data_IF_839443815376
#
_entry.id   IF_839443815376
#
_cell.length_a   1.000
_cell.length_b   1.000
_cell.length_c   1.000
_cell.angle_alpha   90.00
_cell.angle_beta   90.00
_cell.angle_gamma   90.00
#
_symmetry.space_group_name_H-M   'P 1'
#
loop_
_entity.id
_entity.type
_entity.pdbx_description
1 polymer ?
#
# COMPACT_ATOMS: atom_id res chain seq x y z
N UNK A 1 12.31 -0.44 -7.06
CA UNK A 1 11.03 -0.84 -7.69
C UNK A 1 9.59 -0.63 -7.27
N UNK A 2 8.99 -0.25 -7.86
CA UNK A 2 7.36 0.30 -6.88
C UNK A 2 6.22 -0.52 -7.87
N UNK A 3 6.68 -1.25 -9.13
CA UNK A 3 5.86 -1.92 -9.33
C UNK A 3 4.97 -2.97 -9.02
N UNK A 4 3.97 -2.86 -9.15
CA UNK A 4 3.13 -4.32 -8.66
C UNK A 4 3.21 -5.52 -9.51
N UNK A 5 3.90 -6.42 -8.87
CA UNK A 5 3.66 -7.87 -9.52
C UNK A 5 1.98 -8.06 -9.91
N UNK A 6 2.50 -9.58 -10.54
CA UNK A 6 0.94 -10.40 -11.00
C UNK A 6 1.10 -10.81 -9.59
N UNK A 7 1.75 -11.21 -8.77
CA UNK A 7 1.25 -12.26 -7.74
C UNK A 7 0.86 -11.43 -6.87
N UNK A 8 1.28 -9.71 -6.50
CA UNK A 8 0.74 -8.75 -5.44
C UNK A 8 -0.60 -8.33 -6.32
N UNK A 9 -0.61 -8.09 -7.48
CA UNK A 9 -2.13 -8.10 -8.16
C UNK A 9 -3.05 -8.56 -7.81
N UNK A 10 -2.86 -10.39 -7.77
CA UNK A 10 -3.70 -11.31 -7.56
C UNK A 10 -4.49 -10.80 -6.12
N UNK A 11 -3.45 -10.68 -5.15
CA UNK A 11 -3.67 -10.26 -3.37
C UNK A 11 -4.68 -9.17 -3.32
N UNK A 12 -4.37 -8.18 -3.94
CA UNK A 12 -4.58 -7.08 -4.04
C UNK A 12 -6.04 -6.97 -4.27
N UNK A 13 -6.66 -7.39 -5.20
CA UNK A 13 -7.82 -8.16 -6.55
C UNK A 13 -8.99 -8.86 -5.10
N UNK A 14 -8.00 -9.61 -4.63
CA UNK A 14 -9.16 -10.19 -2.76
C UNK A 14 -9.46 -9.35 -1.84
N UNK A 15 -8.30 -8.72 -1.82
CA UNK A 15 -8.81 -7.35 -0.97
C UNK A 15 -10.06 -6.31 -1.48
N UNK A 16 -9.86 -6.17 -2.48
CA UNK A 16 -10.38 -5.08 -3.42
C UNK A 16 -11.98 -5.66 -3.48
N UNK A 17 -12.54 -6.92 -3.56
CA UNK A 17 -13.97 -7.60 -3.39
C UNK A 17 -13.80 -7.11 -1.82
N UNK A 18 -13.20 -7.25 -0.88
CA UNK A 18 -13.49 -7.28 0.04
C UNK A 18 -13.76 -5.76 1.00
N UNK A 19 -13.26 -4.89 0.26
CA UNK A 19 -13.43 -3.38 0.58
C UNK A 19 -14.65 -3.29 -0.07
N UNK A 20 -15.17 -3.46 -1.44
CA UNK A 20 -16.72 -3.17 -2.01
C UNK A 20 -17.65 -3.81 -1.86
N UNK A 21 -17.54 -4.86 -0.62
CA UNK A 21 -18.57 -5.43 0.01
C UNK A 21 -18.81 -4.48 1.12
N UNK A 22 -17.58 -3.85 1.44
CA UNK A 22 -17.91 -3.36 2.94
C UNK A 22 -17.34 -1.82 2.71
N UNK A 23 -18.31 -1.25 2.72
CA UNK A 23 -17.95 0.72 2.00
C UNK A 23 -17.62 1.51 3.34
N UNK A 24 -18.15 0.74 4.32
CA UNK A 24 -17.43 1.51 5.75
C UNK A 24 -16.32 0.91 6.26
N UNK A 25 -15.33 0.32 5.98
CA UNK A 25 -14.15 -0.35 6.34
C UNK A 25 -13.45 0.19 5.62
N UNK A 26 -12.47 0.49 6.49
CA UNK A 26 -11.44 1.51 5.68
C UNK A 26 -10.12 0.56 6.23
N UNK A 27 -8.99 1.05 5.54
CA UNK A 27 -7.74 0.17 5.33
C UNK A 27 -6.67 0.85 5.35
N UNK A 28 -5.32 0.98 6.04
CA UNK A 28 -4.57 1.18 6.40
C UNK A 28 -3.54 0.35 5.21
N UNK A 29 -2.81 1.25 4.35
CA UNK A 29 -1.64 0.21 3.47
C UNK A 29 0.15 1.03 4.43
N UNK A 30 0.37 0.08 4.99
CA UNK A 30 1.95 0.60 5.58
C UNK A 30 3.12 0.23 4.55
N UNK A 31 3.85 1.37 4.31
CA UNK A 31 5.12 0.95 3.41
C UNK A 31 6.56 1.06 4.39
N UNK A 32 7.09 -0.68 4.20
CA UNK A 32 7.94 -0.75 5.00
C UNK A 32 9.52 -0.76 3.76
N UNK A 33 10.63 -0.34 4.59
CA UNK A 33 12.08 -0.56 4.00
C UNK A 33 13.14 -1.35 4.58
N UNK A 34 14.19 -2.04 4.22
CA UNK A 34 15.46 -2.68 4.82
C UNK A 34 16.00 -1.30 5.15
N UNK A 35 16.73 -1.34 6.17
CA UNK A 35 17.50 -0.54 6.59
C UNK A 35 19.36 0.03 5.57
N UNK A 36 18.70 -0.14 4.20
CA UNK A 36 19.85 0.20 3.46
C UNK A 36 19.65 1.76 2.75
N UNK A 37 20.16 2.32 3.15
CA UNK A 37 20.17 3.80 2.66
C UNK A 37 20.08 4.73 4.04
N UNK A 38 19.18 6.20 3.48
CA UNK A 38 19.30 6.89 4.36
C UNK A 38 17.70 6.72 4.95
N UNK A 39 17.51 7.09 6.09
CA UNK A 39 16.00 7.28 6.73
C UNK A 39 14.59 7.93 5.79
N UNK A 40 15.37 9.11 4.97
CA UNK A 40 14.26 9.70 4.41
C UNK A 40 14.46 9.11 3.26
N UNK A 41 15.24 8.63 2.77
CA UNK A 41 15.06 7.75 1.97
C UNK A 41 14.18 6.91 1.61
N UNK A 42 14.46 6.13 2.64
CA UNK A 42 13.20 4.62 3.39
C UNK A 42 12.03 5.21 3.27
N UNK A 43 11.67 5.82 4.19
CA UNK A 43 10.40 6.69 4.63
C UNK A 43 9.60 7.55 2.70
N UNK A 44 10.50 7.54 1.80
CA UNK A 44 10.03 8.10 0.68
C UNK A 44 9.34 7.23 -0.33
N UNK A 45 10.87 5.87 -0.20
CA UNK A 45 10.57 4.94 -0.80
C UNK A 45 9.02 4.01 -0.57
N UNK A 46 8.98 3.81 0.82
CA UNK A 46 8.33 2.68 1.22
C UNK A 46 6.58 3.72 1.08
N UNK A 47 6.61 4.78 1.47
CA UNK A 47 5.46 5.86 0.81
C UNK A 47 5.14 5.43 -0.61
N UNK A 48 6.05 5.93 -1.47
CA UNK A 48 5.78 5.07 -2.59
C UNK A 48 5.47 4.26 -3.36
N UNK A 49 5.99 3.01 -2.61
CA UNK A 49 5.47 1.29 -2.61
C UNK A 49 4.18 1.33 -2.74
N UNK A 50 3.66 2.08 -0.99
CA UNK A 50 1.76 2.36 -0.37
C UNK A 50 1.39 2.83 -1.14
N UNK A 51 2.06 4.16 -2.06
CA UNK A 51 1.07 5.05 -2.94
C UNK A 51 0.45 4.09 -4.13
N UNK A 52 1.80 3.02 -4.84
CA UNK A 52 0.91 2.56 -5.84
C UNK A 52 0.43 1.26 -5.32
N UNK A 53 -0.36 0.52 -4.24
CA UNK A 53 -1.11 -0.45 -3.92
C UNK A 53 -2.32 0.43 -3.95
N UNK A 54 -2.25 1.94 -3.12
CA UNK A 54 -3.45 2.22 -3.06
C UNK A 54 -3.74 2.69 -4.20
N UNK A 55 -3.30 3.43 -5.36
CA UNK A 55 -3.60 3.07 -6.62
C UNK A 55 -4.48 2.24 -7.56
N UNK A 56 -3.59 1.05 -7.41
CA UNK A 56 -3.82 -0.29 -7.54
C UNK A 56 -5.69 -0.83 -7.25
N UNK A 57 -5.90 -0.34 -6.04
CA UNK A 57 -7.12 -0.36 -5.10
C UNK A 57 -7.82 0.14 -5.88
N UNK A 58 -8.01 1.65 -6.07
CA UNK A 58 -8.44 2.71 -6.66
C UNK A 58 -9.14 2.03 -7.71
N UNK A 59 -8.16 1.72 -8.97
CA UNK A 59 -8.37 1.22 -10.05
C UNK A 59 -9.14 0.11 -10.04
N UNK A 60 -9.16 -0.98 -8.75
CA UNK A 60 -10.55 -1.96 -8.79
C UNK A 60 -11.60 -1.29 -8.16
N UNK A 61 -12.33 0.15 -7.73
CA UNK A 61 -13.57 0.89 -7.39
C UNK A 61 -13.14 0.38 -6.34
N UNK A 62 -12.21 0.24 -5.46
CA UNK A 62 -12.07 0.75 -4.33
C UNK A 62 -12.21 2.47 -3.69
N UNK A 63 -13.15 2.80 -3.08
CA UNK A 63 -12.92 4.49 -2.37
C UNK A 63 -11.93 5.09 -1.87
N UNK A 64 -11.18 5.86 -2.59
CA UNK A 64 -10.03 5.96 -2.09
C UNK A 64 -9.88 6.75 -0.62
N UNK A 65 -10.95 7.48 -0.52
CA UNK A 65 -11.24 7.78 1.23
C UNK A 65 -11.08 6.55 2.10
N UNK A 66 -11.02 5.62 1.78
CA UNK A 66 -11.68 4.49 2.52
C UNK A 66 -9.86 4.02 2.42
N UNK A 67 -9.11 4.57 2.20
CA UNK A 67 -7.62 3.70 1.93
C UNK A 67 -6.47 5.22 2.36
N UNK A 68 -6.05 4.55 3.33
CA UNK A 68 -4.96 5.64 4.31
C UNK A 68 -3.61 5.17 4.21
N UNK A 69 -2.70 5.55 3.51
CA UNK A 69 -1.04 4.89 3.41
C UNK A 69 -0.64 5.70 4.46
N UNK A 70 0.15 5.22 4.74
CA UNK A 70 1.55 5.36 5.80
C UNK A 70 3.01 4.89 5.62
N UNK A 71 4.24 5.39 5.42
CA UNK A 71 5.53 4.73 5.41
C UNK A 71 5.66 5.22 6.90
N UNK A 72 6.12 3.16 7.39
CA UNK A 72 7.29 3.51 8.73
C UNK A 72 9.28 3.70 8.33
N UNK A 73 9.42 3.76 6.42
CA UNK A 73 10.28 3.28 6.02
C UNK A 73 11.00 2.21 6.99
N UNK A 74 12.53 2.19 7.32
CA UNK A 74 13.50 1.53 8.12
C UNK A 74 13.06 0.89 9.93
N UNK A 75 11.59 2.07 10.34
CA UNK A 75 11.56 2.05 11.86
C UNK A 75 10.77 1.37 12.68
N UNK A 76 10.05 0.40 11.55
CA UNK A 76 9.20 -0.47 11.73
C UNK A 76 9.78 -1.93 10.87
N UNK A 77 10.38 -2.52 11.38
CA UNK A 77 10.63 -3.85 9.86
C UNK A 77 9.30 -5.10 10.50
N UNK A 78 8.79 -5.42 9.68
CA UNK A 78 7.93 -6.04 9.63
C UNK A 78 8.08 -7.90 8.74
#
# INVERSE_FOLDING_TARGET
SSEITSQAAGVLNQHAGLLSSNPNAGVVIAGHTDERGSREYNIALGERRAQAARDYLAAQGVAVNNIRVISYGEERPA
#
